data_IF_552107227192
#
_entry.id   IF_552107227192
#
_cell.length_a   1.000
_cell.length_b   1.000
_cell.length_c   1.000
_cell.angle_alpha   90.00
_cell.angle_beta   90.00
_cell.angle_gamma   90.00
#
_symmetry.space_group_name_H-M   'P 1'
#
loop_
_entity.id
_entity.type
_entity.pdbx_description
1 polymer ?
#
# COMPACT_ATOMS: atom_id res chain seq x y z
N UNK A 1 17.78 51.36 -30.41
CA UNK A 1 17.30 50.51 -29.45
C UNK A 1 16.02 50.18 -30.17
N UNK A 2 15.10 50.59 -31.14
CA UNK A 2 13.86 50.03 -31.65
C UNK A 2 14.73 48.56 -32.62
N UNK A 3 16.24 48.33 -32.88
CA UNK A 3 16.15 48.01 -33.75
C UNK A 3 16.86 46.29 -33.40
N UNK A 4 17.30 46.55 -31.87
CA UNK A 4 17.71 45.57 -31.40
C UNK A 4 16.83 44.73 -30.79
N UNK A 5 15.56 45.20 -29.89
CA UNK A 5 13.93 44.76 -29.43
C UNK A 5 13.22 43.82 -30.77
N UNK A 6 13.63 44.14 -32.35
CA UNK A 6 13.20 43.70 -33.26
C UNK A 6 13.74 42.25 -33.66
N UNK A 7 15.36 42.47 -33.37
CA UNK A 7 16.21 41.16 -33.87
C UNK A 7 15.83 40.40 -32.30
N UNK A 8 15.80 40.76 -30.98
CA UNK A 8 15.17 39.47 -30.25
C UNK A 8 13.67 38.91 -30.68
N UNK A 9 13.21 40.00 -30.97
CA UNK A 9 11.81 39.37 -31.06
C UNK A 9 11.81 38.12 -32.15
N UNK A 10 12.28 38.54 -33.41
CA UNK A 10 12.56 37.49 -34.14
C UNK A 10 13.15 36.16 -34.15
N UNK A 11 14.32 36.33 -33.01
CA UNK A 11 15.06 35.35 -32.43
C UNK A 11 14.43 34.29 -31.53
N UNK A 12 13.49 35.12 -30.98
CA UNK A 12 11.89 34.09 -29.51
C UNK A 12 11.03 33.87 -30.41
N UNK A 13 10.83 34.23 -31.49
CA UNK A 13 9.81 33.60 -32.63
C UNK A 13 10.10 32.87 -32.84
N UNK A 14 11.95 32.38 -34.20
CA UNK A 14 12.34 31.59 -34.35
C UNK A 14 12.54 30.09 -33.87
N UNK A 15 13.20 30.98 -32.30
CA UNK A 15 13.09 29.97 -31.16
C UNK A 15 11.80 29.05 -31.05
N UNK A 16 10.54 29.56 -30.84
CA UNK A 16 9.27 28.79 -30.54
C UNK A 16 8.83 28.13 -31.89
N UNK A 17 9.54 28.25 -32.90
CA UNK A 17 8.93 27.52 -34.34
C UNK A 17 9.78 25.93 -33.39
N UNK A 18 10.59 25.90 -32.69
CA UNK A 18 11.32 24.42 -32.39
C UNK A 18 10.57 24.18 -31.21
N UNK A 19 9.91 23.27 -30.53
CA UNK A 19 9.02 22.58 -29.51
C UNK A 19 10.27 21.51 -28.77
N UNK A 20 10.32 21.50 -27.59
CA UNK A 20 11.36 20.33 -27.56
C UNK A 20 10.79 20.18 -25.95
N UNK A 21 10.83 19.06 -25.80
CA UNK A 21 9.84 18.38 -24.08
C UNK A 21 10.74 18.60 -23.42
N UNK A 22 9.97 18.77 -22.48
CA UNK A 22 10.78 20.37 -20.70
C UNK A 22 11.07 19.70 -19.87
N UNK A 23 11.11 17.67 -20.11
CA UNK A 23 11.88 16.94 -19.24
C UNK A 23 11.92 15.24 -19.83
N UNK A 24 12.79 14.68 -19.33
CA UNK A 24 13.14 12.91 -19.81
C UNK A 24 11.47 12.22 -19.88
N UNK A 25 10.84 12.02 -21.05
CA UNK A 25 10.04 11.11 -20.99
C UNK A 25 10.10 10.21 -22.68
N UNK A 26 8.45 10.15 -22.12
CA UNK A 26 7.72 9.14 -23.28
C UNK A 26 6.09 9.79 -23.79
N UNK A 27 6.64 9.82 -25.29
CA UNK A 27 5.07 10.52 -25.96
C UNK A 27 3.98 9.77 -25.76
N UNK A 28 2.66 10.03 -24.69
CA UNK A 28 1.68 9.06 -24.81
C UNK A 28 0.61 9.13 -25.84
N UNK A 29 0.90 10.40 -26.31
CA UNK A 29 -1.01 10.31 -27.12
C UNK A 29 0.58 12.00 -28.33
N UNK A 30 -0.04 11.66 -29.53
CA UNK A 30 0.20 12.64 -30.13
C UNK A 30 -1.36 13.74 -30.91
N UNK A 31 -1.22 14.85 -31.29
CA UNK A 31 -3.02 15.18 -31.18
C UNK A 31 -1.98 16.02 -32.86
N UNK A 32 -1.04 16.47 -33.03
CA UNK A 32 -1.05 17.43 -34.32
C UNK A 32 0.31 16.14 -35.43
N UNK A 33 -0.47 16.55 -36.68
CA UNK A 33 0.03 16.19 -37.92
C UNK A 33 1.02 16.34 -38.47
N UNK A 34 1.86 16.18 -39.60
CA UNK A 34 2.80 16.80 -39.98
C UNK A 34 1.97 17.98 -41.51
N UNK A 35 1.89 19.20 -41.82
CA UNK A 35 1.02 19.62 -42.69
C UNK A 35 -0.21 20.01 -42.10
N UNK A 36 -0.95 19.90 -40.40
CA UNK A 36 -1.57 20.41 -39.90
C UNK A 36 -0.93 21.95 -39.41
N UNK A 37 -1.76 23.46 -39.36
CA UNK A 37 -1.84 24.02 -39.03
C UNK A 37 -1.94 24.08 -37.45
N UNK A 38 -1.19 24.66 -36.85
CA UNK A 38 -1.13 25.10 -35.12
C UNK A 38 -1.20 26.82 -35.15
N UNK A 39 -1.60 26.74 -33.74
CA UNK A 39 -1.49 27.98 -33.22
C UNK A 39 -0.84 28.36 -31.98
N UNK A 40 0.13 29.29 -31.73
CA UNK A 40 0.82 29.19 -30.58
C UNK A 40 -0.14 29.41 -29.26
N UNK A 41 0.06 28.35 -28.26
CA UNK A 41 -0.44 28.78 -26.98
C UNK A 41 -1.79 27.81 -26.94
N UNK A 42 -2.34 27.38 -28.36
CA UNK A 42 -3.72 26.75 -28.23
C UNK A 42 -3.64 25.48 -28.72
N UNK A 43 -3.21 25.09 -29.41
CA UNK A 43 -2.55 24.00 -30.07
C UNK A 43 -1.70 22.90 -29.32
N UNK A 44 -2.29 21.66 -28.84
CA UNK A 44 -1.65 20.73 -28.38
C UNK A 44 -1.23 19.92 -29.13
N UNK A 45 -0.08 19.68 -28.91
CA UNK A 45 0.84 18.64 -29.80
C UNK A 45 1.36 17.72 -29.90
N UNK A 46 1.38 17.11 -28.33
CA UNK A 46 1.55 15.79 -27.58
C UNK A 46 1.36 15.84 -25.86
N UNK A 47 1.07 14.74 -25.69
CA UNK A 47 1.37 14.75 -24.01
C UNK A 47 2.22 13.79 -24.14
N UNK A 48 3.31 14.15 -22.62
CA UNK A 48 4.29 13.38 -22.71
C UNK A 48 4.06 13.03 -20.97
N UNK A 49 4.52 12.11 -20.90
CA UNK A 49 4.82 11.53 -19.31
C UNK A 49 6.39 11.01 -18.98
N UNK A 50 6.74 11.48 -17.97
CA UNK A 50 7.77 10.77 -16.99
C UNK A 50 8.01 9.73 -17.06
N UNK A 51 9.58 9.22 -16.96
CA UNK A 51 9.60 7.91 -17.14
C UNK A 51 10.61 7.66 -16.04
N UNK A 52 11.24 8.47 -15.29
CA UNK A 52 11.37 8.43 -13.89
C UNK A 52 10.75 7.69 -12.99
N UNK A 53 9.42 8.48 -12.52
CA UNK A 53 8.75 7.87 -11.96
C UNK A 53 7.30 7.46 -12.12
N UNK A 54 6.30 6.60 -10.98
CA UNK A 54 5.08 6.21 -11.32
C UNK A 54 4.57 6.26 -10.52
N UNK A 55 3.19 7.48 -9.95
CA UNK A 55 2.40 7.76 -8.78
C UNK A 55 1.67 6.77 -9.08
N UNK A 56 1.00 5.84 -7.73
CA UNK A 56 -0.47 5.45 -7.76
C UNK A 56 -1.04 6.14 -6.86
N UNK A 57 -2.05 6.17 -7.36
CA UNK A 57 -3.61 6.75 -6.00
C UNK A 57 -4.06 5.35 -5.40
N UNK A 58 -3.67 5.60 -3.93
CA UNK A 58 -4.36 3.96 -3.51
C UNK A 58 -5.29 4.12 -2.13
N UNK A 59 -6.72 3.77 -2.54
CA UNK A 59 -8.07 4.00 -1.05
C UNK A 59 -7.51 3.56 -0.42
N UNK A 60 -7.44 3.86 0.86
CA UNK A 60 -7.44 3.90 2.19
C UNK A 60 -8.64 3.63 2.96
N UNK A 61 -9.41 2.73 3.71
CA UNK A 61 -10.43 3.36 4.56
C UNK A 61 -9.71 3.94 6.06
N UNK A 62 -10.95 4.88 6.18
CA UNK A 62 -10.35 5.43 7.78
C UNK A 62 -9.68 4.56 8.73
N UNK A 63 -10.22 3.64 8.78
CA UNK A 63 -9.93 2.41 9.93
C UNK A 63 -8.43 1.98 9.81
N UNK A 64 -7.78 1.90 8.07
CA UNK A 64 -6.99 1.52 7.94
C UNK A 64 -5.72 2.53 8.58
N UNK A 65 -6.08 3.67 8.21
CA UNK A 65 -5.14 4.40 8.55
C UNK A 65 -4.67 4.67 9.92
N UNK A 66 -5.49 4.00 10.79
CA UNK A 66 -5.22 3.81 12.06
C UNK A 66 -3.94 2.60 12.15
N UNK A 67 -3.74 1.96 11.70
CA UNK A 67 -2.50 1.05 11.17
C UNK A 67 -1.30 1.11 10.07
N UNK A 68 -1.01 2.48 9.98
CA UNK A 68 -0.33 3.05 9.21
C UNK A 68 0.23 4.41 9.07
N UNK A 69 1.63 4.41 9.80
CA UNK A 69 2.58 5.67 9.86
C UNK A 69 2.82 6.81 8.78
N UNK A 70 1.22 7.28 8.45
CA UNK A 70 1.58 8.11 7.14
C UNK A 70 2.02 9.47 7.29
N UNK A 71 3.09 9.67 6.38
CA UNK A 71 3.64 11.12 5.80
C UNK A 71 2.43 12.19 5.93
N UNK A 72 2.45 13.36 6.77
CA UNK A 72 1.49 14.78 6.84
C UNK A 72 0.32 14.24 7.99
N UNK A 73 0.54 12.75 8.25
CA UNK A 73 -0.70 12.61 9.69
C UNK A 73 -0.33 13.78 10.38
N UNK A 74 -1.52 14.46 10.79
CA UNK A 74 -1.73 15.38 12.07
C UNK A 74 -1.25 14.88 13.46
N UNK A 75 -1.17 13.60 13.86
CA UNK A 75 -0.36 12.99 15.03
C UNK A 75 0.52 13.62 14.93
N UNK A 76 1.39 14.52 16.19
CA UNK A 76 2.29 15.02 16.50
C UNK A 76 3.51 13.86 16.87
N UNK A 77 3.54 12.39 16.30
CA UNK A 77 4.72 11.38 16.50
C UNK A 77 4.97 11.21 15.38
N UNK A 78 4.99 11.63 14.42
CA UNK A 78 5.79 11.27 13.29
C UNK A 78 7.58 11.70 12.69
N UNK A 79 7.93 11.21 14.03
CA UNK A 79 9.46 11.49 14.34
C UNK A 79 10.21 10.63 13.57
N UNK A 80 10.15 10.12 12.86
CA UNK A 80 10.78 9.29 11.41
C UNK A 80 10.10 9.58 10.26
N UNK A 81 11.46 9.97 9.35
CA UNK A 81 11.32 10.74 7.86
C UNK A 81 11.38 8.98 7.22
N UNK A 82 10.63 8.18 7.73
CA UNK A 82 11.03 6.86 6.84
C UNK A 82 9.11 6.96 6.72
N UNK A 83 9.51 7.59 5.14
CA UNK A 83 8.24 6.58 4.11
C UNK A 83 7.60 4.99 4.72
N UNK A 84 6.32 4.85 5.11
CA UNK A 84 6.15 3.52 4.51
C UNK A 84 6.85 3.06 3.19
N UNK A 85 7.01 1.80 2.93
CA UNK A 85 7.40 1.12 1.94
C UNK A 85 5.84 0.55 1.65
N UNK A 86 5.91 -0.30 0.23
CA UNK A 86 4.45 -0.54 -0.80
C UNK A 86 4.93 -1.45 -1.48
N UNK A 87 4.39 -2.70 -1.61
CA UNK A 87 4.64 -3.74 -2.73
C UNK A 87 3.31 -3.57 -3.68
N UNK A 88 3.41 -3.22 -4.66
CA UNK A 88 2.42 -3.47 -5.74
C UNK A 88 2.84 -4.21 -6.15
N UNK A 89 1.78 -5.10 -6.28
CA UNK A 89 1.25 -6.40 -7.66
C UNK A 89 0.60 -6.24 -8.76
N UNK A 90 0.69 -6.72 -9.82
CA UNK A 90 0.44 -6.54 -10.91
C UNK A 90 0.27 -7.79 -12.12
N UNK A 91 -1.10 -8.34 -12.33
CA UNK A 91 -0.57 -9.44 -13.34
C UNK A 91 -0.66 -8.60 -14.69
N UNK A 92 0.81 -9.10 -15.29
CA UNK A 92 0.61 -9.12 -16.87
C UNK A 92 0.71 -10.12 -17.73
N UNK A 93 0.66 -10.08 -18.58
CA UNK A 93 0.25 -11.76 -19.65
C UNK A 93 0.00 -12.84 -18.84
N UNK A 94 -0.47 -13.02 -17.78
CA UNK A 94 -1.22 -14.45 -16.83
C UNK A 94 -0.14 -14.63 -15.62
N UNK A 95 1.26 -13.54 -15.45
CA UNK A 95 2.46 -13.75 -14.95
C UNK A 95 1.53 -12.28 -13.64
N UNK A 96 2.31 -12.70 -12.41
CA UNK A 96 2.39 -11.67 -10.94
C UNK A 96 3.60 -11.08 -11.23
N UNK A 97 3.68 -9.96 -11.37
CA UNK A 97 5.21 -9.24 -10.73
C UNK A 97 5.15 -7.89 -9.65
N UNK A 98 5.91 -7.92 -9.04
CA UNK A 98 6.09 -6.98 -8.00
C UNK A 98 6.75 -5.49 -8.19
N UNK A 99 6.47 -4.39 -7.89
CA UNK A 99 7.12 -3.51 -7.73
C UNK A 99 7.28 -2.71 -6.67
N UNK A 100 8.61 -2.89 -6.24
CA UNK A 100 8.54 -1.93 -4.45
C UNK A 100 8.98 -0.36 -4.81
N UNK A 101 7.75 0.19 -4.11
CA UNK A 101 7.90 1.84 -3.66
C UNK A 101 7.50 2.44 -2.37
N UNK A 102 7.33 3.82 -2.01
CA UNK A 102 7.56 4.10 -0.97
C UNK A 102 5.71 5.15 -1.17
N UNK A 103 5.05 5.37 0.37
CA UNK A 103 3.95 6.39 0.42
C UNK A 103 4.83 7.61 0.33
N UNK A 104 4.43 8.53 -0.59
CA UNK A 104 5.20 9.43 -0.98
C UNK A 104 4.25 10.80 -0.30
N UNK A 105 3.00 10.64 -0.02
CA UNK A 105 2.18 11.64 0.60
C UNK A 105 0.71 11.28 0.72
N UNK A 106 -0.18 11.65 1.92
CA UNK A 106 -1.20 11.12 1.69
C UNK A 106 -2.58 12.78 1.50
N UNK A 107 -3.52 12.61 0.44
CA UNK A 107 -4.38 13.29 0.04
C UNK A 107 -5.07 14.11 1.34
N UNK A 108 -4.95 15.79 1.69
CA UNK A 108 -5.68 16.05 2.93
C UNK A 108 -7.18 15.92 2.55
N UNK A 109 -8.08 15.39 1.64
CA UNK A 109 -9.35 15.82 1.39
C UNK A 109 -10.02 13.55 1.77
N UNK A 110 -11.09 13.63 2.33
CA UNK A 110 -11.74 12.59 2.28
C UNK A 110 -12.91 12.54 1.18
N UNK A 111 -12.96 11.33 0.14
CA UNK A 111 -13.90 11.29 -0.92
C UNK A 111 -15.26 11.31 -0.52
N UNK A 112 -16.34 12.06 -0.36
CA UNK A 112 -17.60 11.96 0.66
C UNK A 112 -18.27 11.12 -0.06
N UNK A 113 -18.42 10.42 -0.99
CA UNK A 113 -18.76 9.32 -1.86
C UNK A 113 -18.45 8.27 -1.40
N UNK A 114 -17.07 7.90 -1.48
CA UNK A 114 -16.36 6.53 -1.11
C UNK A 114 -16.32 6.49 0.43
N UNK A 115 -15.95 7.71 1.54
CA UNK A 115 -16.09 7.53 2.31
C UNK A 115 -14.30 7.49 2.31
N UNK A 116 -13.46 6.85 1.33
CA UNK A 116 -12.08 6.45 1.20
C UNK A 116 -11.04 8.12 1.42
N UNK A 117 -9.82 7.58 2.20
CA UNK A 117 -8.93 8.75 1.88
C UNK A 117 -8.08 8.00 1.00
N UNK A 118 -6.93 8.99 0.44
CA UNK A 118 -6.06 8.51 -0.82
C UNK A 118 -4.82 8.80 0.05
N UNK A 119 -4.24 7.88 -0.49
CA UNK A 119 -2.45 7.80 -0.33
C UNK A 119 -1.89 7.71 -1.12
N UNK A 120 -0.61 8.50 -2.00
CA UNK A 120 0.14 8.03 -3.40
C UNK A 120 1.12 7.63 -2.91
N UNK A 121 1.35 6.57 -3.50
CA UNK A 121 2.52 5.83 -3.58
C UNK A 121 3.70 6.25 -4.90
N UNK A 122 4.70 6.41 -4.64
CA UNK A 122 5.48 6.58 -5.61
C UNK A 122 6.75 5.68 -5.80
N UNK A 123 6.91 5.09 -7.00
CA UNK A 123 7.24 3.29 -7.54
C UNK A 123 8.73 4.47 -8.55
N UNK A 124 9.62 4.35 -8.60
CA UNK A 124 10.95 5.20 -8.94
C UNK A 124 11.64 3.99 -9.75
N UNK A 125 11.71 4.44 -11.00
CA UNK A 125 12.18 3.78 -12.05
C UNK A 125 11.43 2.81 -12.89
N UNK A 126 9.83 2.72 -13.02
CA UNK A 126 9.06 2.22 -13.19
C UNK A 126 8.89 1.46 -14.41
N UNK A 127 9.94 1.70 -15.42
CA UNK A 127 9.83 1.52 -16.56
C UNK A 127 11.23 0.80 -16.99
N UNK A 128 12.48 0.50 -15.84
CA UNK A 128 13.20 0.03 -15.66
C UNK A 128 13.21 -1.89 -15.59
N UNK A 129 13.85 -2.38 -16.64
CA UNK A 129 13.96 -3.57 -16.48
C UNK A 129 15.07 -4.18 -15.21
N UNK A 130 14.46 -4.95 -14.47
CA UNK A 130 15.05 -5.33 -13.29
C UNK A 130 16.45 -6.40 -13.82
N UNK A 131 17.22 -5.51 -12.48
CA UNK A 131 18.82 -6.17 -13.23
C UNK A 131 18.84 -7.51 -13.90
N UNK A 132 17.93 -8.79 -12.45
CA UNK A 132 17.95 -9.82 -12.47
C UNK A 132 16.58 -10.33 -12.93
N UNK A 133 15.70 -9.90 -13.31
CA UNK A 133 13.93 -9.94 -13.55
C UNK A 133 14.02 -9.84 -15.22
N UNK A 134 12.92 -10.67 -15.56
CA UNK A 134 11.89 -10.34 -16.59
C UNK A 134 10.59 -9.50 -16.05
N UNK A 135 10.91 -8.42 -15.53
CA UNK A 135 9.70 -8.03 -14.60
C UNK A 135 9.41 -6.87 -15.91
N UNK A 136 8.46 -6.82 -16.23
CA UNK A 136 7.79 -5.80 -17.59
C UNK A 136 7.14 -4.03 -16.74
N UNK A 137 7.75 -3.23 -17.68
CA UNK A 137 7.29 -1.89 -17.21
C UNK A 137 6.45 -1.92 -16.45
N UNK A 138 5.90 -1.50 -15.39
CA UNK A 138 5.15 -0.88 -14.81
C UNK A 138 4.07 -0.09 -15.70
N UNK A 139 2.60 -0.32 -16.58
CA UNK A 139 2.28 0.54 -17.34
C UNK A 139 0.76 1.34 -16.85
N UNK A 140 1.09 2.30 -17.58
CA UNK A 140 -0.03 3.37 -16.91
C UNK A 140 -1.36 2.75 -17.06
N UNK A 141 -2.46 2.74 -16.43
CA UNK A 141 -3.99 1.90 -16.57
C UNK A 141 -3.75 0.07 -16.23
N UNK A 142 -2.52 -0.07 -15.45
CA UNK A 142 -2.44 -1.58 -15.22
C UNK A 142 -3.06 -1.23 -13.99
N UNK A 143 -4.50 -2.24 -13.77
CA UNK A 143 -5.02 -2.95 -12.33
C UNK A 143 -3.60 -3.21 -11.93
N UNK A 144 -4.40 -2.71 -10.04
CA UNK A 144 -2.91 -3.09 -9.28
C UNK A 144 -3.22 -3.52 -7.94
N UNK A 145 -2.87 -4.57 -7.06
CA UNK A 145 -3.00 -4.38 -5.44
C UNK A 145 -1.67 -4.07 -4.85
N UNK A 146 -1.63 -3.03 -3.32
CA UNK A 146 -0.62 -2.77 -2.68
C UNK A 146 -0.88 -3.23 -1.79
N UNK A 147 0.32 -3.54 -0.99
CA UNK A 147 0.73 -4.10 0.47
C UNK A 147 1.69 -2.82 1.02
N UNK A 148 0.51 -2.09 1.49
CA UNK A 148 1.86 -1.05 2.79
C UNK A 148 1.79 -1.20 3.84
N UNK A 149 3.10 -1.35 4.25
CA UNK A 149 3.70 -2.01 5.17
C UNK A 149 3.26 -1.33 6.42
N UNK A 150 2.28 -1.81 7.42
CA UNK A 150 2.01 -0.82 8.64
C UNK A 150 2.50 -0.88 9.83
N UNK A 151 2.29 0.14 10.91
CA UNK A 151 2.78 0.45 12.12
C UNK A 151 3.83 -0.84 13.00
N UNK A 152 4.74 -0.82 13.55
CA UNK A 152 5.26 -2.08 13.93
C UNK A 152 4.90 -2.05 15.47
N UNK A 153 4.35 -3.19 15.95
CA UNK A 153 3.66 -3.72 17.06
C UNK A 153 4.87 -4.60 17.89
N UNK A 154 4.98 -4.11 18.56
CA UNK A 154 5.87 -4.94 19.68
C UNK A 154 4.68 -5.83 20.68
N UNK A 155 5.55 -7.02 20.96
CA UNK A 155 4.81 -7.56 21.85
C UNK A 155 2.90 -7.80 21.27
N UNK A 156 2.67 -8.13 20.50
CA UNK A 156 1.40 -8.79 19.39
C UNK A 156 1.58 -10.40 19.39
N UNK A 157 1.06 -11.11 19.18
CA UNK A 157 0.28 -12.40 18.87
C UNK A 157 -0.63 -12.18 17.61
N UNK A 158 0.27 -12.85 16.55
CA UNK A 158 -0.92 -13.26 15.29
C UNK A 158 -1.77 -14.66 15.84
N UNK A 159 -3.32 -14.52 15.75
CA UNK A 159 -3.73 -16.25 16.07
C UNK A 159 -4.50 -16.23 14.42
N UNK A 160 -4.79 -17.61 14.26
CA UNK A 160 -6.00 -17.78 13.48
C UNK A 160 -7.31 -17.20 13.56
N UNK A 161 -8.07 -16.27 12.67
CA UNK A 161 -8.90 -15.85 12.95
C UNK A 161 -9.98 -16.52 13.42
N UNK A 162 -10.43 -18.14 13.10
CA UNK A 162 -11.12 -18.60 14.08
C UNK A 162 -11.15 -19.32 15.11
N UNK A 163 -9.56 -18.58 15.93
CA UNK A 163 -9.89 -18.79 16.89
C UNK A 163 -10.18 -17.80 18.23
N UNK A 164 -10.42 -16.38 17.60
CA UNK A 164 -11.09 -15.60 17.98
C UNK A 164 -12.76 -16.19 18.14
N UNK A 165 -13.34 -15.69 19.27
CA UNK A 165 -14.86 -15.69 19.54
C UNK A 165 -15.18 -14.35 19.75
N UNK A 166 -16.69 -14.93 19.92
CA UNK A 166 -17.77 -13.48 20.45
C UNK A 166 -16.69 -12.81 21.51
N UNK A 167 -17.31 -11.75 21.70
CA UNK A 167 -16.63 -10.30 23.01
C UNK A 167 -15.20 -10.82 23.18
N UNK A 168 -14.67 -10.78 22.00
CA UNK A 168 -13.16 -10.84 22.28
C UNK A 168 -12.44 -11.57 23.06
N UNK A 169 -12.74 -13.31 23.01
CA UNK A 169 -12.14 -14.21 23.88
C UNK A 169 -11.79 -15.15 23.54
N UNK A 170 -10.34 -15.86 23.83
CA UNK A 170 -9.53 -16.74 22.88
C UNK A 170 -9.90 -17.89 24.12
N UNK A 171 -10.20 -19.24 23.64
CA UNK A 171 -9.56 -20.10 24.79
C UNK A 171 -8.51 -20.60 24.38
N UNK A 172 -7.62 -20.74 25.76
CA UNK A 172 -6.41 -21.42 25.55
C UNK A 172 -6.52 -22.97 26.18
N UNK A 173 -5.80 -23.56 26.37
CA UNK A 173 -5.88 -24.73 27.09
C UNK A 173 -4.49 -24.74 28.36
N UNK A 174 -5.07 -25.35 29.48
CA UNK A 174 -4.05 -25.19 30.27
C UNK A 174 -2.86 -26.73 30.70
N UNK A 175 -2.08 -26.60 31.29
CA UNK A 175 -1.46 -27.74 31.75
C UNK A 175 -2.08 -29.19 32.43
N UNK A 176 -2.98 -29.29 32.23
CA UNK A 176 -4.27 -30.52 32.55
C UNK A 176 -5.32 -30.57 31.55
N UNK A 177 -5.13 -30.25 30.79
CA UNK A 177 -5.92 -29.98 29.44
C UNK A 177 -7.49 -29.72 29.53
N UNK A 178 -7.43 -28.15 30.16
CA UNK A 178 -9.00 -28.25 30.32
C UNK A 178 -8.50 -26.40 29.79
N UNK A 179 -10.11 -25.94 29.31
CA UNK A 179 -10.16 -24.45 29.23
C UNK A 179 -10.54 -23.62 29.99
N UNK A 180 -9.20 -23.04 29.25
CA UNK A 180 -9.34 -21.57 30.32
C UNK A 180 -9.85 -20.38 29.02
N UNK A 181 -10.88 -19.95 29.43
CA UNK A 181 -11.38 -18.40 28.55
C UNK A 181 -10.19 -17.64 28.90
N UNK A 182 -9.90 -16.41 28.12
CA UNK A 182 -8.78 -15.50 27.93
C UNK A 182 -9.87 -14.45 27.63
N UNK A 183 -10.02 -13.23 27.80
CA UNK A 183 -10.32 -12.05 27.32
C UNK A 183 -9.02 -11.50 26.50
N UNK A 184 -9.36 -10.32 25.48
CA UNK A 184 -8.12 -10.47 24.89
C UNK A 184 -8.68 -9.52 24.01
N UNK A 185 -7.35 -8.31 23.90
CA UNK A 185 -7.39 -7.21 23.49
C UNK A 185 -6.92 -7.41 21.94
N UNK A 186 -7.86 -6.84 21.13
CA UNK A 186 -7.49 -7.13 19.07
C UNK A 186 -7.35 -5.73 18.87
N UNK A 187 -6.12 -5.46 17.93
CA UNK A 187 -5.98 -4.78 17.01
C UNK A 187 -6.18 -4.49 15.97
N UNK A 188 -5.97 -5.73 15.66
CA UNK A 188 -6.45 -6.05 13.77
C UNK A 188 -6.91 -7.16 13.26
N UNK A 189 -8.50 -7.56 12.71
CA UNK A 189 -8.26 -8.86 12.12
C UNK A 189 -8.72 -8.52 10.04
N UNK A 190 -8.13 -9.97 10.13
CA UNK A 190 -8.62 -10.11 8.97
C UNK A 190 -9.37 -11.12 8.63
N UNK A 191 -9.52 -11.82 7.13
CA UNK A 191 -10.28 -12.91 6.80
C UNK A 191 -9.54 -14.49 7.72
N UNK A 192 -8.27 -13.80 7.34
CA UNK A 192 -7.40 -15.45 8.00
C UNK A 192 -6.77 -15.48 9.36
N UNK A 193 -6.61 -14.22 9.73
CA UNK A 193 -5.54 -13.95 11.07
C UNK A 193 -6.49 -12.59 11.91
N UNK A 194 -6.15 -12.76 13.45
CA UNK A 194 -6.47 -11.82 14.20
C UNK A 194 -4.96 -11.65 15.16
N UNK A 195 -4.72 -10.20 15.28
CA UNK A 195 -3.50 -9.65 15.95
C UNK A 195 -4.07 -9.05 17.30
N UNK A 196 -3.47 -9.88 18.47
CA UNK A 196 -3.95 -9.37 19.67
C UNK A 196 -2.71 -8.89 20.34
N UNK A 197 -2.90 -7.38 21.17
CA UNK A 197 -2.06 -7.03 21.96
C UNK A 197 -1.89 -7.04 23.15
N UNK A 198 -3.29 -7.89 23.72
CA UNK A 198 -2.92 -8.07 25.39
C UNK A 198 -3.84 -8.84 25.11
N UNK A 199 -3.63 -9.73 26.59
CA UNK A 199 -4.43 -11.19 27.24
C UNK A 199 -4.28 -12.45 26.95
N UNK A 200 -2.95 -12.33 25.83
CA UNK A 200 -2.32 -14.04 25.21
C UNK A 200 -0.52 -13.63 26.28
N UNK A 201 0.03 -15.27 26.42
CA UNK A 201 1.32 -14.74 27.00
C UNK A 201 1.78 -16.16 26.01
N UNK A 202 2.86 -15.65 26.47
CA UNK A 202 4.07 -16.47 24.94
C UNK A 202 3.90 -18.28 25.64
N UNK A 203 3.63 -18.94 24.77
CA UNK A 203 3.51 -20.86 25.14
C UNK A 203 1.90 -20.59 25.60
N UNK A 204 1.15 -20.10 25.13
CA UNK A 204 -0.42 -20.12 25.85
C UNK A 204 -1.02 -21.28 24.47
N UNK A 205 -1.37 -22.22 24.59
CA UNK A 205 -2.13 -23.34 23.93
C UNK A 205 -3.60 -22.90 23.70
N UNK A 206 -3.94 -22.29 22.16
CA UNK A 206 -5.21 -21.94 22.06
C UNK A 206 -6.21 -23.28 21.25
N UNK A 207 -7.21 -22.88 21.41
CA UNK A 207 -8.02 -23.94 20.60
C UNK A 207 -8.61 -23.09 19.75
N UNK A 208 -8.71 -23.69 18.43
CA UNK A 208 -8.92 -23.31 17.30
C UNK A 208 -10.04 -24.08 16.57
N UNK A 209 -10.44 -25.17 17.31
CA UNK A 209 -11.46 -26.13 16.94
C UNK A 209 -12.75 -25.46 17.74
N UNK A 210 -13.78 -25.40 16.54
CA UNK A 210 -15.12 -24.59 16.92
C UNK A 210 -15.86 -25.65 17.83
N UNK A 211 -16.04 -25.06 19.06
CA UNK A 211 -17.21 -25.84 20.26
C UNK A 211 -18.31 -25.53 20.03
N UNK A 212 -19.13 -26.16 20.01
CA UNK A 212 -20.77 -26.01 20.34
C UNK A 212 -21.12 -25.30 21.23
N UNK A 213 -20.71 -25.90 22.65
CA UNK A 213 -20.79 -25.26 23.98
C UNK A 213 -19.60 -25.96 24.71
N UNK A 214 -18.51 -24.49 24.85
CA UNK A 214 -17.64 -24.85 25.34
C UNK A 214 -17.50 -24.52 27.18
N UNK A 215 -17.44 -24.68 28.09
CA UNK A 215 -17.37 -24.59 29.27
C UNK A 215 -16.22 -24.30 29.88
N UNK A 216 -15.99 -23.28 31.05
CA UNK A 216 -14.78 -23.10 31.64
C UNK A 216 -14.31 -24.10 32.44
N UNK A 217 -13.24 -24.69 32.18
CA UNK A 217 -12.62 -26.03 32.96
C UNK A 217 -12.52 -27.28 32.08
N UNK A 218 -13.38 -27.10 31.30
CA UNK A 218 -14.36 -28.40 30.07
C UNK A 218 -12.36 -29.07 30.12
N UNK A 219 -12.42 -30.60 30.20
CA UNK A 219 -11.66 -31.17 29.70
C UNK A 219 -11.55 -31.43 28.12
N UNK A 220 -10.18 -31.04 27.46
CA UNK A 220 -10.33 -31.48 26.19
C UNK A 220 -9.18 -32.38 25.80
N UNK A 221 -9.46 -33.23 24.88
CA UNK A 221 -8.34 -34.25 24.54
C UNK A 221 -7.57 -33.27 23.03
N UNK A 222 -6.36 -33.61 22.39
CA UNK A 222 -5.35 -33.12 21.28
C UNK A 222 -6.00 -33.76 20.42
N UNK A 223 -6.64 -33.27 19.28
CA UNK A 223 -5.97 -33.78 18.33
C UNK A 223 -4.66 -33.64 17.35
N UNK A 224 -3.73 -34.89 17.34
CA UNK A 224 -2.29 -35.02 17.28
C UNK A 224 -2.55 -34.36 15.68
N UNK A 225 -2.69 -33.66 15.05
CA UNK A 225 -2.21 -32.61 13.33
C UNK A 225 -2.10 -31.56 13.75
N UNK A 226 -0.98 -30.97 13.44
CA UNK A 226 -0.70 -29.21 13.60
C UNK A 226 -1.25 -28.79 15.38
N UNK A 227 0.28 -28.66 15.87
CA UNK A 227 -0.04 -27.51 16.65
C UNK A 227 0.51 -25.99 16.46
N UNK A 228 -0.02 -25.18 16.25
CA UNK A 228 0.41 -23.71 15.66
C UNK A 228 0.84 -23.28 16.78
N UNK A 229 2.45 -23.13 17.12
CA UNK A 229 2.86 -22.16 18.38
C UNK A 229 1.99 -21.09 17.51
N UNK A 230 1.73 -20.45 19.13
CA UNK A 230 1.70 -18.91 18.59
C UNK A 230 3.20 -18.37 18.54
N UNK A 231 3.65 -18.04 17.73
CA UNK A 231 5.05 -17.26 17.65
C UNK A 231 4.46 -15.81 17.54
N UNK A 232 5.57 -15.18 18.81
CA UNK A 232 5.82 -13.86 18.70
C UNK A 232 5.68 -13.12 17.95
N UNK A 233 5.20 -12.73 17.21
CA UNK A 233 5.13 -12.09 15.95
C UNK A 233 5.86 -10.19 16.34
N UNK A 234 7.26 -10.39 15.19
CA UNK A 234 7.57 -8.87 15.44
C UNK A 234 6.73 -9.12 13.72
N UNK A 235 5.79 -8.15 14.09
CA UNK A 235 4.53 -7.77 13.01
C UNK A 235 5.50 -6.67 11.98
N UNK A 236 6.15 -6.45 10.84
CA UNK A 236 6.74 -5.32 10.40
C UNK A 236 5.91 -4.75 9.31
#
# INVERSE_FOLDING_TARGET
>A
ESALAGVEMAERDLERTTVKAPYDGRIHEKFADIGQMVSARQSQLARIYSTDTAEIRLPISLKDIEYLDLPGSYSNRSTNDTKPRVIVRGSYGGEQYEWEGVIDRTEGAIDPRTRLSYVVAKIEEPYKKGENSDRPPLKVGLFVEASIQGKRIDNAFQIPRKALRENNTVYTVDQESRIVFKDVEVYQTDTEWAIITSGLEDGDRICITPLEYAVMGMRVERESKESIKVLKAEIN
#
